data_IF_264560839721
#
_entry.id   IF_264560839721
#
_cell.length_a   1.000
_cell.length_b   1.000
_cell.length_c   1.000
_cell.angle_alpha   90.00
_cell.angle_beta   90.00
_cell.angle_gamma   90.00
#
_symmetry.space_group_name_H-M   'P 1'
#
loop_
_entity.id
_entity.type
_entity.pdbx_description
1 polymer ?
#
# COMPACT_ATOMS: atom_id res chain seq x y z
N UNK A 1 10.34 -16.04 3.27
CA UNK A 1 11.44 -15.09 4.14
C UNK A 1 11.57 -15.41 5.45
N UNK A 2 10.28 -15.46 5.81
CA UNK A 2 10.10 -15.58 7.47
C UNK A 2 10.78 -16.68 7.65
N UNK A 3 10.53 -18.37 7.34
CA UNK A 3 11.06 -19.20 7.39
C UNK A 3 12.51 -19.59 7.43
N UNK A 4 13.35 -18.08 6.39
CA UNK A 4 14.64 -18.07 5.88
C UNK A 4 15.33 -17.41 7.36
N UNK A 5 14.23 -17.02 8.20
CA UNK A 5 15.07 -16.51 9.74
C UNK A 5 14.38 -17.05 10.67
N UNK A 6 14.15 -18.60 10.56
CA UNK A 6 13.30 -18.88 11.86
C UNK A 6 12.48 -18.85 12.08
N UNK A 7 11.38 -17.88 11.67
CA UNK A 7 10.49 -17.54 12.23
C UNK A 7 9.02 -18.83 11.28
N UNK A 8 8.53 -19.36 12.36
CA UNK A 8 7.27 -19.82 12.06
C UNK A 8 5.73 -19.85 11.03
N UNK A 9 6.10 -20.21 9.72
CA UNK A 9 4.62 -19.69 9.26
C UNK A 9 3.46 -19.67 9.61
N UNK A 10 3.30 -20.46 10.81
CA UNK A 10 2.12 -20.94 11.29
C UNK A 10 1.98 -19.53 12.01
N UNK A 11 2.18 -18.68 12.80
CA UNK A 11 2.22 -17.48 13.06
C UNK A 11 1.03 -16.09 12.27
N UNK A 12 1.18 -16.91 11.26
CA UNK A 12 0.14 -15.89 10.09
C UNK A 12 -0.79 -16.59 9.85
N UNK A 13 -1.33 -17.87 10.31
CA UNK A 13 -2.50 -18.56 10.00
C UNK A 13 -3.85 -17.75 10.38
N UNK A 14 -4.40 -17.56 9.95
CA UNK A 14 -5.90 -16.91 9.75
C UNK A 14 -5.76 -15.16 9.93
N UNK A 15 -4.22 -14.64 9.53
CA UNK A 15 -4.05 -13.55 10.05
C UNK A 15 -3.63 -12.67 8.56
N UNK A 16 -3.51 -13.65 7.30
CA UNK A 16 -3.32 -12.79 6.07
C UNK A 16 -4.73 -12.73 5.36
N UNK A 17 -4.84 -11.48 4.83
CA UNK A 17 -5.83 -10.60 4.21
C UNK A 17 -5.43 -10.10 3.15
N UNK A 18 -5.84 -10.49 2.03
CA UNK A 18 -5.99 -9.85 0.58
C UNK A 18 -7.10 -9.59 -0.40
N UNK A 19 -7.00 -8.51 -1.12
CA UNK A 19 -7.99 -8.31 -2.32
C UNK A 19 -7.71 -8.22 -3.32
N UNK A 20 -7.80 -8.44 -4.79
CA UNK A 20 -7.11 -8.72 -5.93
C UNK A 20 -8.64 -8.74 -6.76
N UNK A 21 -8.90 -8.26 -7.64
CA UNK A 21 -9.55 -7.42 -8.62
C UNK A 21 -9.38 -8.74 -9.89
N UNK A 22 -8.23 -9.49 -10.25
CA UNK A 22 -8.01 -9.81 -11.27
C UNK A 22 -7.97 -11.06 -11.17
N UNK A 23 -8.89 -12.62 -11.51
CA UNK A 23 -9.01 -13.53 -11.08
C UNK A 23 -7.80 -13.96 -10.92
N UNK A 24 -6.67 -14.48 -12.33
CA UNK A 24 -5.29 -14.71 -12.41
C UNK A 24 -4.72 -14.47 -11.47
N UNK A 25 -4.08 -13.56 -11.23
CA UNK A 25 -3.53 -12.67 -9.98
C UNK A 25 -3.86 -12.93 -8.29
N UNK A 26 -5.24 -13.17 -8.35
CA UNK A 26 -5.85 -13.17 -7.12
C UNK A 26 -5.64 -15.11 -7.07
N UNK A 27 -5.81 -15.93 -7.90
CA UNK A 27 -5.40 -17.40 -7.91
C UNK A 27 -3.74 -17.37 -7.55
N UNK A 28 -2.72 -16.92 -8.67
CA UNK A 28 -1.92 -16.61 -8.47
C UNK A 28 -1.06 -16.30 -7.10
N UNK A 29 -1.70 -15.61 -6.30
CA UNK A 29 -1.43 -15.17 -4.83
C UNK A 29 -1.87 -16.52 -3.69
N UNK A 30 -3.24 -16.78 -4.20
CA UNK A 30 -3.55 -18.04 -3.63
C UNK A 30 -2.39 -19.10 -3.52
N UNK A 31 -2.19 -20.06 -4.83
CA UNK A 31 -1.03 -20.54 -4.62
C UNK A 31 0.44 -20.33 -4.56
N UNK A 32 0.86 -19.22 -4.37
CA UNK A 32 2.28 -18.60 -3.94
C UNK A 32 2.01 -18.84 -2.56
N UNK A 33 1.01 -18.67 -1.79
CA UNK A 33 0.49 -18.77 -0.15
C UNK A 33 1.13 -20.12 0.24
N UNK A 34 0.06 -20.78 -0.65
CA UNK A 34 0.60 -22.39 -0.39
C UNK A 34 1.79 -23.03 -0.30
N UNK A 35 2.35 -22.40 -1.56
CA UNK A 35 3.33 -23.08 -1.49
C UNK A 35 4.81 -22.58 -0.87
N UNK A 36 4.63 -21.54 0.05
CA UNK A 36 4.80 -20.95 1.03
C UNK A 36 5.00 -21.25 2.93
N UNK A 37 3.94 -23.06 2.62
CA UNK A 37 3.38 -23.59 3.50
C UNK A 37 2.53 -22.80 4.35
N UNK A 38 1.83 -21.55 3.41
CA UNK A 38 0.38 -20.95 4.39
C UNK A 38 -0.59 -21.44 4.10
N UNK A 39 -1.72 -22.20 4.51
CA UNK A 39 -2.83 -22.36 4.09
C UNK A 39 -3.97 -21.66 5.16
N UNK A 40 -3.81 -21.11 5.87
CA UNK A 40 -4.82 -20.40 6.59
C UNK A 40 -4.82 -18.88 6.56
N UNK A 41 -5.61 -18.37 4.82
CA UNK A 41 -5.46 -17.00 4.63
C UNK A 41 -6.78 -16.52 3.95
N UNK A 42 -7.62 -15.49 3.87
CA UNK A 42 -8.71 -14.68 3.07
C UNK A 42 -7.97 -14.03 2.14
N UNK A 43 -7.99 -14.57 0.45
CA UNK A 43 -8.45 -13.95 -0.23
C UNK A 43 -9.58 -13.56 -1.00
N UNK A 44 -10.10 -12.31 -0.92
CA UNK A 44 -11.11 -12.02 -1.70
C UNK A 44 -11.45 -11.54 -3.47
N UNK A 45 -11.96 -11.77 -4.13
CA UNK A 45 -12.27 -11.12 -5.44
C UNK A 45 -12.85 -9.88 -5.84
N UNK A 46 -12.04 -8.49 -5.20
CA UNK A 46 -13.07 -7.37 -6.17
C UNK A 46 -12.29 -6.08 -5.66
N UNK A 47 -12.65 -4.97 -6.54
CA UNK A 47 -11.68 -3.78 -6.58
C UNK A 47 -12.25 -3.09 -5.37
N UNK A 48 -10.60 -2.91 -5.03
CA UNK A 48 -10.64 -2.47 -3.65
C UNK A 48 -10.66 -1.24 -3.58
N UNK A 49 -10.28 -0.55 -4.36
CA UNK A 49 -10.88 1.32 -4.84
C UNK A 49 -12.40 1.77 -5.11
N UNK A 50 -13.23 0.54 -5.64
CA UNK A 50 -14.67 0.83 -5.78
C UNK A 50 -15.03 0.26 -4.78
N UNK A 51 -15.01 -1.12 -4.66
CA UNK A 51 -15.73 -2.11 -3.40
C UNK A 51 -14.63 -2.75 -2.17
N UNK A 52 -14.17 -2.35 -1.23
CA UNK A 52 -13.59 -3.16 -0.53
C UNK A 52 -14.53 -3.54 0.50
N UNK A 53 -13.75 -5.15 0.54
CA UNK A 53 -14.74 -5.79 1.32
C UNK A 53 -14.27 -6.11 2.57
N UNK A 54 -12.96 -5.78 3.06
CA UNK A 54 -12.70 -6.15 4.39
C UNK A 54 -13.26 -4.49 5.16
N UNK A 55 -14.75 -4.60 5.97
CA UNK A 55 -15.14 -4.00 6.71
C UNK A 55 -15.13 -4.34 8.19
N UNK A 56 -14.87 -3.68 9.14
CA UNK A 56 -15.09 -3.71 10.58
C UNK A 56 -16.88 -3.98 10.77
N UNK A 57 -17.24 -5.19 11.38
CA UNK A 57 -18.80 -5.73 11.38
C UNK A 57 -19.25 -4.11 12.56
N UNK A 58 -18.64 -4.18 13.46
CA UNK A 58 -19.17 -3.03 14.69
C UNK A 58 -19.39 -1.77 14.37
N UNK A 59 -17.98 -0.92 13.69
CA UNK A 59 -17.93 0.34 12.94
C UNK A 59 -18.78 0.72 11.87
N UNK A 60 -19.25 -0.64 10.78
CA UNK A 60 -19.33 -0.21 9.14
C UNK A 60 -17.77 0.33 9.10
N UNK A 61 -16.92 0.40 9.34
CA UNK A 61 -15.65 1.32 9.11
C UNK A 61 -14.34 -0.01 7.89
N UNK A 62 -13.42 0.42 7.55
CA UNK A 62 -12.76 -0.54 7.00
C UNK A 62 -12.05 -1.10 8.26
N UNK A 63 -11.90 -2.70 7.54
CA UNK A 63 -11.08 -3.15 8.79
C UNK A 63 -9.44 -3.06 8.88
N UNK A 64 -8.62 -3.03 10.19
CA UNK A 64 -7.07 -2.28 10.01
C UNK A 64 -6.77 -3.44 10.57
N UNK A 65 -5.09 -3.04 9.74
CA UNK A 65 -3.84 -4.33 9.82
C UNK A 65 -2.65 -3.81 10.80
N UNK A 66 -1.87 -4.61 11.23
CA UNK A 66 -0.89 -4.24 11.96
C UNK A 66 -0.03 -3.66 10.60
N UNK A 67 -0.15 -4.31 9.70
CA UNK A 67 0.76 -4.73 8.73
C UNK A 67 0.42 -4.40 6.93
N UNK A 68 0.16 -3.07 6.52
CA UNK A 68 -0.69 -3.37 4.77
C UNK A 68 0.91 -3.47 3.93
N UNK A 69 0.94 -3.91 2.82
CA UNK A 69 1.91 -4.12 1.91
C UNK A 69 0.95 -4.13 0.35
N UNK A 70 1.23 -3.38 -0.73
CA UNK A 70 0.91 -3.52 -1.87
C UNK A 70 1.91 -2.53 -3.14
N UNK A 71 1.74 -3.23 -4.27
CA UNK A 71 2.42 -2.78 -5.19
C UNK A 71 1.23 -2.41 -6.95
N UNK A 72 0.37 -1.17 -6.40
CA UNK A 72 -0.55 -0.95 -7.07
C UNK A 72 0.06 -0.94 -8.69
N UNK A 73 -1.01 -0.75 -9.80
CA UNK A 73 -0.76 -0.48 -10.35
C UNK A 73 -0.15 1.05 -10.65
N UNK A 74 0.82 1.43 -11.29
CA UNK A 74 1.70 2.83 -11.53
C UNK A 74 0.59 3.80 -12.53
N UNK A 75 -0.02 3.27 -13.22
CA UNK A 75 -0.53 3.94 -14.49
C UNK A 75 -2.58 4.01 -14.14
N UNK A 76 -2.76 3.30 -13.02
CA UNK A 76 -4.76 3.30 -13.07
C UNK A 76 -5.25 4.37 -13.18
N UNK A 77 -5.81 4.24 -14.89
CA UNK A 77 -6.92 5.40 -14.93
C UNK A 77 -8.04 4.98 -14.57
N UNK A 78 -9.44 6.14 -14.79
CA UNK A 78 -10.46 5.29 -14.07
C UNK A 78 -10.67 4.53 -12.97
N UNK A 79 -10.28 4.69 -12.60
CA UNK A 79 -10.38 3.99 -10.85
C UNK A 79 -11.39 3.96 -9.95
N UNK A 80 -12.32 4.31 -10.60
CA UNK A 80 -13.69 4.68 -9.77
C UNK A 80 -13.57 6.29 -8.70
N UNK A 81 -12.96 7.45 -9.59
CA UNK A 81 -12.95 8.92 -8.40
C UNK A 81 -14.56 8.88 -8.26
N UNK A 82 -15.10 8.31 -9.33
CA UNK A 82 -16.96 8.48 -8.71
C UNK A 82 -17.51 7.99 -7.18
N UNK A 83 -16.92 7.17 -6.79
CA UNK A 83 -17.39 6.37 -5.58
C UNK A 83 -16.69 7.02 -4.99
N UNK A 84 -15.07 7.59 -4.85
CA UNK A 84 -14.55 8.51 -3.50
C UNK A 84 -15.46 9.67 -3.68
N UNK A 85 -16.05 10.50 -4.35
CA UNK A 85 -16.94 11.64 -4.18
C UNK A 85 -17.97 11.73 -2.79
N UNK A 86 -18.40 10.40 -2.76
CA UNK A 86 -19.23 9.83 -1.78
C UNK A 86 -18.64 8.71 -0.64
N UNK A 87 -17.71 8.84 -0.34
CA UNK A 87 -17.07 7.64 0.14
C UNK A 87 -17.16 7.61 1.98
N UNK A 88 -18.10 6.15 2.14
CA UNK A 88 -18.37 6.19 3.55
C UNK A 88 -17.67 5.78 4.30
N UNK A 89 -16.16 5.96 4.01
CA UNK A 89 -15.13 5.16 4.91
C UNK A 89 -14.23 6.53 4.92
N UNK A 90 -14.47 8.12 4.05
CA UNK A 90 -13.56 8.84 4.65
C UNK A 90 -12.45 8.62 3.92
N UNK A 91 -11.91 8.05 2.72
CA UNK A 91 -10.88 7.76 2.00
C UNK A 91 -9.75 8.66 1.64
N UNK A 92 -10.90 9.89 1.11
CA UNK A 92 -10.33 11.13 0.73
C UNK A 92 -9.95 12.04 1.52
N UNK A 93 -9.45 11.76 2.92
CA UNK A 93 -9.14 12.62 3.87
C UNK A 93 -7.56 13.78 3.67
N UNK A 94 -6.96 12.73 2.75
CA UNK A 94 -5.94 14.11 2.19
C UNK A 94 -6.30 15.06 0.75
N UNK A 95 -7.40 14.42 -0.22
CA UNK A 95 -7.80 15.51 -0.72
C UNK A 95 -8.03 14.26 -2.02
N UNK A 96 -9.16 13.65 -2.97
CA UNK A 96 -9.59 13.41 -4.02
C UNK A 96 -8.48 13.27 -5.01
N UNK A 97 -7.62 12.18 -5.69
CA UNK A 97 -6.92 12.21 -6.52
C UNK A 97 -7.80 12.54 -7.79
N UNK A 98 -6.77 12.99 -8.75
CA UNK A 98 -7.26 12.81 -10.04
C UNK A 98 -7.73 11.60 -10.94
N UNK A 99 -8.53 11.47 -11.94
CA UNK A 99 -9.08 10.48 -13.10
C UNK A 99 -8.11 9.55 -13.23
N UNK A 100 -6.71 10.79 -13.96
CA UNK A 100 -5.71 10.13 -14.16
C UNK A 100 -4.56 9.38 -13.82
N UNK A 101 -4.86 9.48 -12.25
CA UNK A 101 -3.58 8.30 -11.34
C UNK A 101 -4.44 8.02 -10.13
N UNK A 102 -4.62 6.93 -9.83
CA UNK A 102 -4.88 6.51 -8.73
C UNK A 102 -4.04 5.59 -7.87
N UNK A 103 -2.79 6.06 -8.20
CA UNK A 103 -1.81 5.89 -6.85
C UNK A 103 -2.14 6.72 -5.73
N UNK A 104 -2.48 7.60 -5.46
CA UNK A 104 -3.21 8.50 -3.78
C UNK A 104 -3.95 8.17 -3.56
N UNK A 105 -5.09 7.25 -4.29
CA UNK A 105 -5.89 6.59 -3.93
C UNK A 105 -5.92 5.50 -3.01
N UNK A 106 -4.87 4.25 -3.64
CA UNK A 106 -4.40 3.44 -2.75
C UNK A 106 -3.77 3.77 -1.48
N UNK A 107 -2.41 4.73 -1.85
CA UNK A 107 -2.24 5.13 -0.31
C UNK A 107 -2.92 5.34 0.40
N UNK A 108 -4.08 6.51 0.34
CA UNK A 108 -5.12 6.88 1.21
C UNK A 108 -5.86 5.80 1.48
N UNK A 109 -6.46 4.96 0.69
CA UNK A 109 -6.99 3.36 1.26
C UNK A 109 -6.22 2.43 2.27
N UNK A 110 -4.90 2.17 1.59
CA UNK A 110 -3.84 1.40 2.60
C UNK A 110 -3.54 2.15 4.36
N UNK A 111 -3.40 3.96 4.22
CA UNK A 111 -3.55 4.36 5.45
C UNK A 111 -4.83 3.96 6.26
N UNK A 112 -6.01 4.37 5.96
CA UNK A 112 -7.34 3.83 6.53
C UNK A 112 -7.12 2.60 7.09
N UNK A 113 -6.79 1.69 6.34
CA UNK A 113 -6.55 0.47 6.69
C UNK A 113 -5.43 0.06 7.56
N UNK A 114 -4.90 1.06 8.15
CA UNK A 114 -3.69 0.77 9.38
C UNK A 114 -4.40 0.95 10.49
N UNK A 115 -4.18 0.11 11.74
CA UNK A 115 -3.70 -0.07 12.87
C UNK A 115 -3.44 0.98 13.35
N UNK A 116 -4.62 2.10 14.07
CA UNK A 116 -4.13 3.23 14.75
C UNK A 116 -2.61 3.51 15.65
N UNK A 117 -2.89 2.21 15.85
CA UNK A 117 -0.76 2.13 17.29
C UNK A 117 0.08 2.01 16.86
N UNK A 118 -0.22 0.55 16.04
CA UNK A 118 0.93 -0.41 15.61
C UNK A 118 0.85 -0.32 14.16
N UNK A 119 0.02 0.32 13.38
CA UNK A 119 -0.30 0.14 12.31
C UNK A 119 1.35 0.65 11.53
N UNK A 120 1.43 -0.16 10.68
CA UNK A 120 2.44 0.00 9.18
C UNK A 120 2.15 -0.17 7.93
N UNK A 121 2.70 0.63 6.97
CA UNK A 121 2.54 -0.08 5.88
C UNK A 121 3.84 0.04 4.78
N UNK A 122 3.68 -0.49 3.81
CA UNK A 122 4.60 0.42 2.74
C UNK A 122 4.07 -0.26 1.14
N UNK A 123 4.46 0.74 0.60
CA UNK A 123 3.86 0.76 -0.56
C UNK A 123 4.87 0.88 -2.21
N UNK A 124 4.70 0.08 -2.90
CA UNK A 124 5.67 0.24 -4.13
C UNK A 124 5.02 1.80 -5.13
N UNK A 125 5.55 2.58 -5.39
CA UNK A 125 4.74 3.71 -6.30
C UNK A 125 5.92 4.10 -7.30
N UNK A 126 5.51 4.45 -8.14
CA UNK A 126 6.41 5.46 -9.28
C UNK A 126 7.31 6.53 -8.68
N UNK A 127 8.17 6.63 -8.83
CA UNK A 127 9.56 7.78 -8.69
C UNK A 127 8.62 9.44 -8.54
N UNK A 128 7.94 9.51 -9.91
CA UNK A 128 6.89 10.45 -10.12
C UNK A 128 5.88 10.91 -9.37
N UNK A 129 5.89 10.02 -7.96
CA UNK A 129 4.94 10.31 -6.99
C UNK A 129 5.40 11.04 -5.86
N UNK A 130 6.90 11.44 -6.00
CA UNK A 130 7.99 11.69 -4.97
C UNK A 130 7.27 13.59 -5.22
N UNK A 131 7.70 14.03 -6.21
CA UNK A 131 7.53 15.37 -6.98
C UNK A 131 6.66 15.91 -8.01
N UNK A 132 5.65 15.20 -8.61
CA UNK A 132 4.68 15.79 -9.22
C UNK A 132 3.49 16.77 -8.90
N UNK A 133 3.50 17.94 -8.95
CA UNK A 133 2.32 18.91 -8.37
C UNK A 133 0.83 18.72 -8.92
N UNK A 134 0.48 19.88 -8.79
CA UNK A 134 -1.11 19.81 -8.80
C UNK A 134 -1.99 19.17 -7.27
N UNK A 135 -3.08 17.98 -7.85
CA UNK A 135 -3.51 17.29 -6.54
C UNK A 135 -2.92 16.60 -6.16
N UNK A 136 -2.15 15.79 -6.71
CA UNK A 136 -1.05 14.92 -6.28
C UNK A 136 -0.26 15.63 -4.98
N UNK A 137 0.46 16.96 -5.35
CA UNK A 137 1.14 17.47 -4.58
C UNK A 137 0.32 17.74 -3.57
N UNK A 138 -0.85 18.41 -3.27
CA UNK A 138 -1.77 18.60 -2.00
C UNK A 138 -1.58 17.69 -1.20
N UNK A 139 -2.08 16.25 -2.09
CA UNK A 139 -2.18 15.31 -1.46
C UNK A 139 -0.82 14.51 -0.47
N UNK A 140 0.41 14.56 -1.66
CA UNK A 140 1.73 14.72 -0.57
C UNK A 140 1.99 15.05 0.84
N UNK A 141 1.37 16.54 0.41
CA UNK A 141 1.94 17.66 1.37
C UNK A 141 1.00 16.97 2.79
N UNK A 142 -0.03 16.98 2.54
CA UNK A 142 -1.24 16.66 3.73
C UNK A 142 -0.89 15.45 4.37
N UNK A 143 -0.34 14.25 3.59
CA UNK A 143 0.15 13.08 4.28
C UNK A 143 1.57 13.33 5.31
N UNK A 144 2.26 14.45 4.41
CA UNK A 144 3.96 14.90 5.35
C UNK A 144 3.62 15.67 6.44
N UNK A 145 2.35 16.90 6.53
CA UNK A 145 2.00 17.58 7.61
C UNK A 145 1.15 16.36 8.72
N UNK A 146 0.48 15.20 8.16
CA UNK A 146 0.27 14.64 9.19
C UNK A 146 1.16 13.61 10.20
N UNK A 147 2.45 13.81 9.75
CA UNK A 147 3.46 13.15 9.81
C UNK A 147 3.60 11.61 9.64
N UNK A 148 2.98 11.27 8.66
CA UNK A 148 2.36 9.50 8.36
C UNK A 148 3.51 9.10 7.55
N UNK A 149 4.33 9.58 6.60
CA UNK A 149 5.46 9.29 5.94
C UNK A 149 6.73 9.10 6.60
N UNK A 150 7.15 7.80 7.26
CA UNK A 150 8.43 7.33 8.38
C UNK A 150 9.36 7.09 6.96
N UNK A 151 9.52 6.73 5.82
CA UNK A 151 10.72 6.37 4.87
C UNK A 151 10.41 5.99 3.60
N UNK A 152 11.46 6.88 3.00
CA UNK A 152 11.17 6.63 1.38
C UNK A 152 12.57 6.28 0.84
N UNK A 153 12.25 5.34 -0.13
CA UNK A 153 13.20 4.19 -0.80
C UNK A 153 13.37 4.26 -1.96
N UNK A 154 14.57 4.79 -2.68
CA UNK A 154 14.69 5.35 -3.98
C UNK A 154 15.03 3.46 -4.26
N UNK A 155 14.77 3.02 -5.74
CA UNK A 155 15.18 1.97 -6.69
C UNK A 155 15.25 2.12 -7.56
N UNK A 156 16.25 1.43 -8.37
CA UNK A 156 16.59 1.65 -9.85
C UNK A 156 15.74 1.27 -10.65
N UNK A 157 16.16 1.80 -11.63
CA UNK A 157 15.40 2.14 -12.94
C UNK A 157 15.43 0.46 -13.35
N UNK A 158 14.30 -0.12 -14.14
CA UNK A 158 13.88 -1.34 -14.71
C UNK A 158 14.10 -2.38 -13.82
N UNK A 159 13.40 -2.38 -12.52
CA UNK A 159 13.45 -3.63 -11.95
C UNK A 159 11.72 -4.20 -11.43
N UNK A 160 11.23 -3.57 -12.17
CA UNK A 160 9.40 -4.00 -12.63
C UNK A 160 9.69 -4.65 -14.04
N UNK A 161 8.72 -5.75 -14.09
CA UNK A 161 8.59 -6.20 -15.04
C UNK A 161 7.33 -5.19 -15.96
N UNK A 162 7.81 -4.69 -17.62
CA UNK A 162 6.80 -4.11 -18.00
C UNK A 162 6.92 -2.55 -18.35
N UNK A 163 7.78 -2.22 -17.47
CA UNK A 163 8.15 -1.29 -17.14
C UNK A 163 9.57 -0.44 -17.34
N UNK A 164 9.97 0.41 -17.74
CA UNK A 164 11.20 1.03 -17.05
C UNK A 164 11.58 2.33 -16.72
N UNK A 165 10.36 2.47 -15.43
CA UNK A 165 10.27 3.99 -14.49
C UNK A 165 10.74 3.40 -13.35
N UNK A 166 11.57 4.09 -13.03
CA UNK A 166 12.08 4.00 -11.54
C UNK A 166 11.33 4.02 -10.87
N UNK A 167 10.87 3.25 -9.62
CA UNK A 167 10.30 3.13 -8.55
C UNK A 167 10.93 3.45 -6.98
N UNK A 168 9.72 3.57 -6.29
CA UNK A 168 10.47 3.94 -4.93
C UNK A 168 9.28 3.26 -4.14
N UNK A 169 9.86 2.96 -2.73
CA UNK A 169 9.46 2.14 -1.54
C UNK A 169 9.10 3.50 -0.89
N UNK A 170 7.41 3.52 -0.13
CA UNK A 170 7.61 4.60 0.58
C UNK A 170 6.58 4.06 1.84
N UNK A 171 7.54 3.76 2.78
CA UNK A 171 7.16 3.26 3.93
C UNK A 171 6.19 4.47 5.08
N UNK A 172 5.01 4.19 5.42
CA UNK A 172 3.77 5.13 6.50
C UNK A 172 4.01 4.18 7.63
N UNK A 173 3.34 4.93 8.70
CA UNK A 173 3.25 4.64 9.86
C UNK A 173 2.52 6.05 11.40
N UNK A 174 1.69 5.46 11.49
CA UNK A 174 -0.18 6.36 12.15
C UNK A 174 1.36 6.82 13.04
N UNK A 175 2.11 6.35 14.17
CA UNK A 175 2.72 6.51 15.56
C UNK A 175 4.36 6.41 15.15
N UNK A 176 5.15 7.50 14.62
CA UNK A 176 6.27 7.16 14.48
C UNK A 176 6.80 7.29 16.16
N UNK A 177 8.41 6.38 16.90
CA UNK A 177 9.01 7.02 17.74
C UNK A 177 9.11 8.25 18.10
N UNK A 178 9.29 8.79 19.44
CA UNK A 178 9.42 10.07 19.77
C UNK A 178 10.93 11.10 19.33
N UNK A 179 12.03 10.33 19.08
CA UNK A 179 13.23 10.43 18.44
C UNK A 179 12.33 10.51 16.76
N UNK A 180 11.73 10.51 16.02
CA UNK A 180 11.57 10.41 14.51
C UNK A 180 10.65 11.05 13.94
N UNK A 181 9.29 11.99 14.88
CA UNK A 181 8.96 12.52 14.60
C UNK A 181 9.20 13.57 14.13
N UNK A 182 7.90 14.22 12.61
CA UNK A 182 8.52 15.24 11.82
C UNK A 182 9.78 14.93 10.95
N UNK A 183 10.30 14.17 10.93
CA UNK A 183 11.47 13.33 10.33
C UNK A 183 10.45 12.36 9.20
N UNK A 184 11.18 12.27 8.13
CA UNK A 184 11.67 11.40 7.12
C UNK A 184 12.93 10.83 6.43
N UNK A 185 13.05 9.43 7.05
CA UNK A 185 14.38 9.12 6.51
C UNK A 185 13.97 8.71 4.89
N UNK A 186 15.19 9.34 3.99
CA UNK A 186 15.22 9.11 2.69
C UNK A 186 16.80 8.16 2.47
N UNK A 187 16.39 7.07 1.73
CA UNK A 187 17.52 6.10 1.56
C UNK A 187 17.24 5.46 -0.25
N UNK A 188 18.99 5.95 -0.47
CA UNK A 188 19.09 5.96 -2.25
C UNK A 188 19.50 4.07 -2.10
N UNK A 189 18.78 3.81 -2.77
CA UNK A 189 19.30 1.90 -2.81
C UNK A 189 19.19 2.20 -4.36
N UNK A 190 18.92 2.86 -5.50
CA UNK A 190 19.31 2.98 -6.91
C UNK A 190 20.21 1.85 -7.44
N UNK A 191 21.44 1.54 -6.60
CA UNK A 191 22.94 0.91 -6.65
C UNK A 191 22.52 -0.38 -6.32
N UNK A 192 21.53 -0.49 -5.43
CA UNK A 192 21.72 -2.26 -4.45
C UNK A 192 20.98 -2.97 -4.70
N UNK A 193 21.18 -3.28 -6.30
CA UNK A 193 20.76 -4.85 -6.89
C UNK A 193 21.74 -5.63 -7.95
N UNK A 194 21.53 -7.05 -7.92
CA UNK A 194 22.39 -7.69 -8.85
C UNK A 194 21.32 -7.78 -9.95
N UNK A 195 22.48 -7.48 -10.85
CA UNK A 195 21.84 -7.80 -12.53
C UNK A 195 22.01 -9.35 -12.70
N UNK A 196 20.42 -9.57 -13.31
CA UNK A 196 20.27 -11.11 -13.60
C UNK A 196 20.89 -11.76 -14.54
#
# INVERSE_FOLDING_TARGET
HAAAKGGDPRTFFGRLFGQERNVTTASVARMNLFLHGLEDFVIERDDTLRHPVFTDPDTGGLAVFDVVIANPPFSLKKWGREVWESDPWGRAFAGLPTDKSGYFAWVQHMVKSMADRTGRMAVVLPQGALFRGGEEGKIRRKLLEMDLVETVIGLAPNLFYGTGLAACVVVFRHRKAPARKGQVLVVDASREFKKG
#
